data_IF_158489358592
#
_entry.id   IF_158489358592
#
_cell.length_a   1.000
_cell.length_b   1.000
_cell.length_c   1.000
_cell.angle_alpha   90.00
_cell.angle_beta   90.00
_cell.angle_gamma   90.00
#
_symmetry.space_group_name_H-M   'P 1'
#
loop_
_entity.id
_entity.type
_entity.pdbx_description
1 polymer ?
#
# COMPACT_ATOMS: atom_id res chain seq x y z
N UNK A 1 8.15 14.93 21.51
CA UNK A 1 6.99 14.53 21.89
C UNK A 1 6.45 12.97 21.90
N UNK A 2 6.11 12.05 22.39
CA UNK A 2 6.06 10.92 22.37
C UNK A 2 4.57 10.87 22.46
N UNK A 3 3.27 10.34 21.35
CA UNK A 3 1.73 9.92 21.76
C UNK A 3 1.58 8.27 20.91
N UNK A 4 0.60 7.84 21.99
CA UNK A 4 -0.07 6.86 21.56
C UNK A 4 -1.47 6.86 21.54
N UNK A 5 -2.27 6.24 20.11
CA UNK A 5 -3.82 6.64 19.99
C UNK A 5 -3.98 5.81 18.89
N UNK A 6 -5.22 5.15 19.66
CA UNK A 6 -6.10 4.74 18.35
C UNK A 6 -6.80 5.26 17.33
N UNK A 7 -7.06 6.33 17.61
CA UNK A 7 -7.29 7.33 16.06
C UNK A 7 -6.50 7.53 15.81
N UNK A 8 -5.70 7.15 14.66
CA UNK A 8 -4.87 6.95 13.46
C UNK A 8 -4.99 7.93 12.45
N UNK A 9 -5.96 8.58 12.08
CA UNK A 9 -6.30 10.02 11.68
C UNK A 9 -5.22 10.93 11.88
N UNK A 10 -5.29 11.41 13.64
CA UNK A 10 -4.80 11.97 14.37
C UNK A 10 -3.43 11.78 14.19
N UNK A 11 -2.85 10.49 14.28
CA UNK A 11 -1.52 10.43 14.75
C UNK A 11 -0.68 10.59 13.35
N UNK A 12 -1.57 10.58 12.32
CA UNK A 12 -1.02 10.86 10.64
C UNK A 12 -1.16 12.16 10.70
N UNK A 13 -1.91 13.21 11.48
CA UNK A 13 -1.53 14.79 11.45
C UNK A 13 -0.78 15.80 11.95
N UNK A 14 -0.29 14.53 13.38
CA UNK A 14 0.72 15.68 13.92
C UNK A 14 1.94 14.89 14.08
N UNK A 15 2.58 13.60 13.64
CA UNK A 15 3.46 12.68 13.80
C UNK A 15 4.23 13.13 12.59
N UNK A 16 5.57 13.22 13.22
CA UNK A 16 6.79 13.15 11.98
C UNK A 16 7.20 12.24 11.77
N UNK A 17 7.43 11.06 12.71
CA UNK A 17 7.41 9.86 12.98
C UNK A 17 6.57 8.90 13.47
N UNK A 18 6.32 7.70 12.69
CA UNK A 18 5.77 6.78 13.35
C UNK A 18 6.31 5.38 13.55
N UNK A 19 5.78 4.46 14.75
CA UNK A 19 6.05 3.23 15.24
C UNK A 19 4.67 2.75 15.11
N UNK A 20 4.69 0.82 14.39
CA UNK A 20 3.95 -0.06 14.91
C UNK A 20 4.00 -1.47 15.71
N UNK A 21 3.63 -1.03 16.37
CA UNK A 21 3.71 -2.41 17.55
C UNK A 21 2.63 -3.02 17.42
N UNK A 22 3.03 -4.56 17.68
CA UNK A 22 2.35 -5.90 17.67
C UNK A 22 3.09 -7.12 18.37
N UNK A 23 2.39 -7.81 19.29
CA UNK A 23 2.52 -8.28 20.67
C UNK A 23 4.10 -7.88 20.94
N UNK A 24 4.33 -7.31 21.41
CA UNK A 24 5.39 -6.28 21.95
C UNK A 24 6.62 -6.06 20.93
N UNK A 25 6.67 -6.03 19.95
CA UNK A 25 7.26 -6.07 18.75
C UNK A 25 7.00 -5.01 18.13
N UNK A 26 8.09 -4.23 17.96
CA UNK A 26 8.42 -2.91 16.71
C UNK A 26 8.47 -4.00 15.79
N UNK A 27 7.33 -3.17 14.74
CA UNK A 27 6.96 -3.82 13.36
C UNK A 27 7.92 -3.25 12.21
N UNK A 28 7.68 -1.54 12.55
CA UNK A 28 8.19 -0.80 12.15
C UNK A 28 8.43 0.72 12.76
N UNK A 29 9.96 1.52 12.59
CA UNK A 29 9.78 2.71 12.95
C UNK A 29 10.26 3.63 12.12
N UNK A 30 9.60 4.69 11.70
CA UNK A 30 10.18 5.63 10.86
C UNK A 30 9.61 6.84 10.44
N UNK A 31 10.26 7.85 9.74
CA UNK A 31 9.04 8.80 9.39
C UNK A 31 7.93 8.99 8.32
N UNK A 32 7.02 9.45 9.03
CA UNK A 32 5.42 9.15 8.49
C UNK A 32 5.77 9.72 6.83
N UNK A 33 6.23 10.49 6.34
CA UNK A 33 6.24 11.05 4.78
C UNK A 33 7.27 10.09 4.06
N UNK A 34 8.26 9.65 4.57
CA UNK A 34 8.76 8.42 3.57
C UNK A 34 8.00 6.83 3.79
N UNK A 35 7.28 6.86 4.97
CA UNK A 35 6.62 5.40 4.91
C UNK A 35 5.23 5.76 3.94
N UNK A 36 4.39 6.74 3.92
CA UNK A 36 3.79 7.13 2.72
C UNK A 36 3.78 7.10 1.58
N UNK A 37 4.99 7.95 1.07
CA UNK A 37 5.79 7.71 -0.04
C UNK A 37 6.15 6.63 -0.88
N UNK A 38 6.89 5.67 0.09
CA UNK A 38 7.17 4.09 -0.17
C UNK A 38 5.92 3.24 -0.53
N UNK A 39 4.57 3.45 0.01
CA UNK A 39 3.80 2.53 0.23
C UNK A 39 2.53 3.09 -1.17
N UNK A 40 1.99 2.75 -1.53
CA UNK A 40 1.01 2.63 -3.16
C UNK A 40 -0.02 2.02 -3.10
N UNK A 41 -1.43 2.16 -3.04
CA UNK A 41 -2.41 1.37 -3.36
C UNK A 41 -2.87 1.52 -4.92
N UNK A 42 -2.67 0.06 -5.40
CA UNK A 42 -1.95 -0.09 -6.76
C UNK A 42 -4.23 -0.24 -7.19
N UNK A 43 -4.81 -0.19 -8.21
CA UNK A 43 -6.24 -0.74 -8.44
C UNK A 43 -5.97 -1.13 -9.76
N UNK A 44 -5.59 -2.50 -9.94
CA UNK A 44 -5.56 -3.08 -11.29
C UNK A 44 -6.71 -3.47 -11.82
N UNK A 45 -7.08 -3.34 -13.27
CA UNK A 45 -8.41 -3.66 -14.07
C UNK A 45 -7.64 -4.71 -14.65
N UNK A 46 -8.36 -5.69 -14.71
CA UNK A 46 -7.67 -6.69 -15.99
C UNK A 46 -8.48 -6.70 -16.75
N UNK A 47 -8.05 -6.91 -17.98
CA UNK A 47 -8.37 -6.95 -19.80
C UNK A 47 -9.29 -8.46 -19.52
N UNK A 48 -10.24 -8.38 -20.61
CA UNK A 48 -11.35 -9.38 -21.17
C UNK A 48 -9.69 -10.71 -21.48
N UNK A 49 -10.46 -12.09 -20.57
CA UNK A 49 -10.40 -13.35 -20.72
C UNK A 49 -8.82 -13.18 -19.88
N UNK A 50 -8.67 -12.28 -18.76
CA UNK A 50 -7.55 -12.65 -17.94
C UNK A 50 -8.11 -12.71 -16.35
N UNK A 51 -7.15 -13.79 -15.57
CA UNK A 51 -7.64 -13.56 -14.53
C UNK A 51 -6.88 -13.37 -13.09
N UNK A 52 -5.42 -13.24 -13.60
CA UNK A 52 -4.63 -12.82 -12.61
C UNK A 52 -4.06 -11.81 -13.03
N UNK A 53 -3.50 -10.60 -12.28
CA UNK A 53 -2.28 -8.98 -12.61
C UNK A 53 -0.99 -9.84 -12.80
N UNK A 54 -0.13 -9.03 -13.83
CA UNK A 54 1.26 -9.04 -13.86
C UNK A 54 1.57 -9.27 -12.29
N UNK A 55 3.20 -9.49 -12.15
CA UNK A 55 3.53 -9.90 -11.02
C UNK A 55 3.98 -7.94 -10.38
N UNK A 56 3.64 -8.01 -9.14
CA UNK A 56 3.45 -6.14 -8.97
C UNK A 56 5.31 -6.61 -8.11
N UNK A 57 6.05 -6.16 -8.77
CA UNK A 57 7.43 -5.40 -7.76
C UNK A 57 7.11 -4.70 -6.42
N UNK A 58 8.14 -5.10 -5.73
CA UNK A 58 8.10 -4.77 -4.12
C UNK A 58 7.45 -5.38 -3.05
N UNK A 59 7.50 -5.15 -2.17
CA UNK A 59 6.83 -5.97 -0.85
C UNK A 59 5.05 -5.66 -1.06
N UNK A 60 4.46 -6.80 -1.25
CA UNK A 60 2.75 -7.10 -1.45
C UNK A 60 2.66 -6.99 -0.07
N UNK A 61 2.36 -5.46 1.47
CA UNK A 61 1.24 -5.58 2.14
C UNK A 61 0.44 -6.47 1.95
N UNK A 62 -0.48 -6.14 1.13
CA UNK A 62 -2.00 -6.79 1.24
C UNK A 62 -2.60 -6.75 -0.71
N UNK A 63 -3.46 -7.71 -0.10
CA UNK A 63 -3.78 -8.31 -1.48
C UNK A 63 -5.38 -8.93 -1.70
N UNK A 64 -6.07 -7.79 -2.42
CA UNK A 64 -7.71 -8.13 -2.90
C UNK A 64 -8.09 -8.32 -3.91
N UNK A 65 -8.82 -9.16 -4.15
CA UNK A 65 -9.85 -8.91 -5.64
C UNK A 65 -11.25 -9.14 -5.24
N UNK A 66 -12.01 -7.65 -6.60
CA UNK A 66 -13.26 -8.07 -6.56
C UNK A 66 -13.89 -7.60 -8.20
N UNK A 67 -14.35 -9.03 -8.50
CA UNK A 67 -14.71 -8.99 -9.76
C UNK A 67 -13.04 -9.45 -10.35
N UNK A 68 -12.91 -8.33 -11.19
CA UNK A 68 -11.63 -8.11 -12.06
C UNK A 68 -10.98 -7.21 -11.64
N UNK A 69 -10.92 -6.72 -10.67
CA UNK A 69 -10.21 -5.49 -9.98
C UNK A 69 -9.61 -6.31 -9.03
N UNK A 70 -8.13 -5.85 -8.92
CA UNK A 70 -7.03 -6.30 -7.92
C UNK A 70 -6.51 -4.99 -7.51
N UNK A 71 -6.48 -5.23 -5.85
CA UNK A 71 -6.74 -4.42 -4.99
C UNK A 71 -5.39 -4.58 -4.16
N UNK A 72 -4.04 -3.89 -4.56
CA UNK A 72 -2.68 -3.95 -4.21
C UNK A 72 -2.20 -3.05 -3.23
N UNK A 73 -1.77 -3.28 -2.34
CA UNK A 73 -0.47 -2.38 -1.34
C UNK A 73 0.11 -3.06 -0.97
N UNK A 74 0.99 -2.32 -2.17
CA UNK A 74 2.57 -2.92 -2.20
C UNK A 74 3.72 -1.44 -1.62
N UNK A 75 4.72 -2.07 -0.93
CA UNK A 75 6.14 -1.24 -0.45
C UNK A 75 6.97 -1.07 -1.73
N UNK A 76 7.52 -0.18 -2.01
CA UNK A 76 8.82 -0.22 -2.50
C UNK A 76 8.78 0.19 -3.95
N UNK A 77 7.46 -0.02 -4.79
CA UNK A 77 6.95 0.14 -6.33
C UNK A 77 7.68 1.04 -7.13
N UNK A 78 8.41 0.97 -7.69
CA UNK A 78 8.72 2.78 -8.30
C UNK A 78 7.75 3.36 -9.30
N UNK A 79 7.92 4.25 -9.91
CA UNK A 79 7.52 4.93 -11.30
C UNK A 79 7.58 3.95 -12.72
N UNK A 80 8.48 3.74 -12.92
CA UNK A 80 8.89 2.49 -13.74
C UNK A 80 8.15 1.46 -13.95
N UNK A 81 7.94 0.58 -12.51
CA UNK A 81 7.35 -0.74 -12.30
C UNK A 81 5.88 -0.22 -12.58
N UNK A 82 5.53 0.79 -12.56
CA UNK A 82 3.73 0.83 -12.17
C UNK A 82 3.93 1.22 -13.73
N UNK A 83 4.59 2.17 -14.71
CA UNK A 83 4.00 2.13 -16.47
C UNK A 83 4.28 0.79 -16.85
N UNK A 84 5.13 0.16 -16.17
CA UNK A 84 5.23 -1.41 -16.96
C UNK A 84 3.98 -2.42 -17.04
N UNK A 85 3.38 -2.01 -15.92
CA UNK A 85 2.04 -2.38 -15.06
C UNK A 85 0.88 -1.73 -16.60
N UNK A 86 1.01 0.19 -16.87
CA UNK A 86 0.35 0.27 -17.37
C UNK A 86 0.65 -0.71 -18.86
N UNK A 87 1.11 -1.08 -19.45
CA UNK A 87 1.55 -1.00 -20.89
C UNK A 87 1.31 -2.82 -21.15
N UNK A 88 0.77 -3.38 -20.14
CA UNK A 88 1.21 -4.46 -19.57
C UNK A 88 -0.71 -5.69 -20.17
N UNK A 89 -0.20 -6.15 -20.88
CA UNK A 89 -1.35 -6.97 -21.84
C UNK A 89 -2.91 -7.36 -21.11
N UNK A 90 -2.01 -7.99 -20.07
CA UNK A 90 -3.64 -8.49 -19.13
C UNK A 90 -4.22 -7.29 -18.26
N UNK A 91 -3.40 -5.60 -18.86
CA UNK A 91 -3.69 -4.32 -17.86
C UNK A 91 -5.27 -3.89 -18.99
N UNK A 92 -6.18 -3.41 -18.32
CA UNK A 92 -6.94 -2.41 -18.84
C UNK A 92 -7.15 -1.46 -18.33
N UNK A 93 -6.44 -1.22 -17.09
CA UNK A 93 -6.27 0.08 -16.27
C UNK A 93 -5.61 -0.19 -14.95
N UNK A 94 -5.02 1.04 -14.96
CA UNK A 94 -4.37 0.81 -13.64
C UNK A 94 -4.55 2.21 -12.90
N UNK A 95 -5.09 2.22 -11.75
CA UNK A 95 -4.69 3.57 -11.04
C UNK A 95 -4.41 3.08 -9.53
N UNK A 96 -3.17 4.79 -9.34
CA UNK A 96 -2.77 4.43 -8.14
C UNK A 96 -2.92 5.59 -7.02
N UNK A 97 -2.99 5.27 -6.12
CA UNK A 97 -2.84 6.39 -5.18
C UNK A 97 -1.97 6.18 -3.69
N UNK A 98 -1.43 7.37 -3.04
CA UNK A 98 -1.05 6.91 -1.75
C UNK A 98 -2.29 6.49 -0.25
N UNK A 99 -2.03 5.53 0.21
CA UNK A 99 -3.02 5.05 1.12
C UNK A 99 -2.74 6.15 2.16
N UNK A 100 -4.04 6.27 3.38
CA UNK A 100 -3.56 6.88 4.53
C UNK A 100 -2.83 5.84 5.85
N UNK A 101 -2.73 6.34 6.58
CA UNK A 101 -2.04 5.43 8.02
C UNK A 101 -2.76 4.33 8.35
N UNK A 102 -4.24 4.46 8.52
CA UNK A 102 -5.07 3.49 8.55
C UNK A 102 -4.92 2.59 8.27
N UNK A 103 -4.92 2.67 6.57
CA UNK A 103 -4.83 1.54 5.64
C UNK A 103 -3.30 0.99 5.89
N UNK A 104 -2.52 1.47 5.85
CA UNK A 104 -0.97 1.23 6.49
C UNK A 104 -1.26 0.33 7.58
N UNK A 105 -1.70 0.91 8.78
CA UNK A 105 -2.15 0.20 9.19
C UNK A 105 -2.47 -1.29 9.76
N UNK A 106 -3.67 -1.31 8.96
CA UNK A 106 -4.37 -2.28 8.91
C UNK A 106 -3.77 -3.47 7.94
N UNK A 107 -2.40 -3.25 7.20
CA UNK A 107 -1.69 -4.18 6.28
C UNK A 107 -0.97 -4.94 6.91
N UNK A 108 -0.22 -4.55 8.54
CA UNK A 108 0.22 -4.75 9.06
C UNK A 108 0.19 -5.72 10.03
N UNK A 109 -1.09 -5.55 10.17
CA UNK A 109 -1.83 -6.20 11.44
C UNK A 109 -2.82 -7.82 11.03
N UNK A 110 -2.52 -8.01 9.32
CA UNK A 110 -2.91 -8.77 9.18
C UNK A 110 -2.04 -10.26 9.63
#
# INVERSE_FOLDING_TARGET
>A
VFLSSHQIHEVERVADMVAILRHGKLLLCERLDKLKDEINELTVTLAEGFAQPPEVVGEVLRQSRRARQWQILTRGVQPPDIEFLQVHETVAEIAVRRPNLEEIFTAYMQ
#
